data_IF_444733935163
#
_entry.id   IF_444733935163
#
_cell.length_a   1.000
_cell.length_b   1.000
_cell.length_c   1.000
_cell.angle_alpha   90.00
_cell.angle_beta   90.00
_cell.angle_gamma   90.00
#
_symmetry.space_group_name_H-M   'P 1'
#
loop_
_entity.id
_entity.type
_entity.pdbx_description
1 polymer ?
#
# COMPACT_ATOMS: atom_id res chain seq x y z
N UNK A 1 -14.88 -15.23 4.41
CA UNK A 1 -13.51 -16.64 4.40
C UNK A 1 -12.48 -15.82 4.73
N UNK A 2 -11.54 -16.20 5.47
CA UNK A 2 -10.22 -15.83 6.02
C UNK A 2 -8.85 -16.26 4.49
N UNK A 3 -8.64 -14.84 4.44
CA UNK A 3 -7.38 -15.32 3.00
C UNK A 3 -6.45 -16.33 3.97
N UNK A 4 -6.42 -17.54 3.48
CA UNK A 4 -5.44 -19.04 3.65
C UNK A 4 -4.18 -18.41 3.76
N UNK A 5 -3.38 -18.99 4.73
CA UNK A 5 -2.12 -18.46 4.89
C UNK A 5 -1.41 -18.66 3.82
N UNK A 6 -1.89 -17.78 2.77
CA UNK A 6 -0.35 -17.49 1.60
C UNK A 6 0.77 -16.55 2.22
N UNK A 7 2.16 -17.52 2.14
CA UNK A 7 2.71 -17.09 2.72
C UNK A 7 3.48 -15.98 1.84
N UNK A 8 4.22 -15.13 2.67
CA UNK A 8 4.99 -13.64 1.56
C UNK A 8 6.04 -14.04 0.80
N UNK A 9 6.21 -14.46 -0.47
CA UNK A 9 7.30 -14.79 -1.26
C UNK A 9 8.04 -13.24 -1.05
N UNK A 10 9.14 -14.61 -1.19
CA UNK A 10 10.81 -13.30 -0.64
C UNK A 10 11.20 -12.50 -1.52
N UNK A 11 11.09 -12.76 -3.28
CA UNK A 11 11.41 -11.83 -4.50
C UNK A 11 10.13 -11.85 -5.17
N UNK A 12 10.28 -11.07 -6.69
CA UNK A 12 9.38 -10.54 -7.10
C UNK A 12 8.62 -11.70 -8.27
N UNK A 13 10.21 -12.23 -8.35
CA UNK A 13 10.17 -13.90 -9.46
C UNK A 13 9.62 -15.08 -8.41
N UNK A 14 9.31 -15.07 -7.12
CA UNK A 14 8.64 -15.83 -6.64
C UNK A 14 7.46 -15.64 -6.41
N UNK A 15 6.84 -14.99 -6.67
CA UNK A 15 5.31 -14.59 -6.57
C UNK A 15 4.50 -15.64 -8.26
N UNK A 16 4.36 -16.60 -7.99
CA UNK A 16 3.56 -17.71 -8.60
C UNK A 16 2.72 -17.60 -9.59
N UNK A 17 1.81 -18.20 -10.27
CA UNK A 17 0.22 -17.95 -10.66
C UNK A 17 -0.69 -18.07 -9.65
N UNK A 18 -0.23 -19.46 -9.20
CA UNK A 18 -1.35 -20.12 -7.99
C UNK A 18 -1.07 -18.97 -6.67
N UNK A 19 -0.21 -18.27 -6.44
CA UNK A 19 -0.20 -17.62 -5.40
C UNK A 19 -1.12 -16.26 -5.75
N UNK A 20 -0.43 -16.03 -7.44
CA UNK A 20 -1.56 -14.53 -7.39
C UNK A 20 -2.73 -14.75 -7.64
N UNK A 21 -3.24 -15.83 -8.20
CA UNK A 21 -4.59 -16.76 -8.17
C UNK A 21 -5.55 -16.51 -6.58
N UNK A 22 -4.23 -16.93 -5.82
CA UNK A 22 -4.78 -16.99 -4.01
C UNK A 22 -5.08 -15.43 -3.72
N UNK A 23 -4.21 -14.67 -4.08
CA UNK A 23 -4.15 -13.08 -3.73
C UNK A 23 -5.60 -12.07 -4.39
N UNK A 24 -5.45 -12.97 -5.45
CA UNK A 24 -7.10 -11.88 -6.09
C UNK A 24 -8.41 -12.62 -5.87
N UNK A 25 -8.14 -13.86 -5.73
CA UNK A 25 -9.50 -14.54 -5.35
C UNK A 25 -10.77 -13.50 -4.52
N UNK A 26 -10.84 -12.62 -3.51
CA UNK A 26 -11.74 -12.10 -3.03
C UNK A 26 -12.68 -11.08 -4.36
N UNK A 27 -11.70 -10.47 -4.72
CA UNK A 27 -11.87 -9.50 -5.91
C UNK A 27 -12.78 -10.00 -7.32
N UNK A 28 -11.45 -11.08 -7.81
CA UNK A 28 -11.91 -11.65 -9.13
C UNK A 28 -12.11 -13.37 -8.60
N UNK A 29 -13.40 -13.69 -7.80
CA UNK A 29 -14.04 -14.75 -7.84
C UNK A 29 -13.88 -15.51 -9.28
N UNK A 30 -13.00 -16.80 -9.26
CA UNK A 30 -12.93 -17.46 -10.54
C UNK A 30 -12.26 -17.16 -11.88
N UNK A 31 -11.36 -16.12 -11.60
CA UNK A 31 -9.80 -15.96 -11.91
C UNK A 31 -8.81 -16.94 -11.66
N UNK A 32 -8.30 -17.72 -13.04
CA UNK A 32 -7.40 -18.31 -12.72
C UNK A 32 -6.04 -17.79 -13.50
N UNK A 33 -5.28 -17.59 -12.56
CA UNK A 33 -4.01 -16.75 -13.18
C UNK A 33 -2.86 -17.89 -13.45
N UNK A 34 -2.02 -17.50 -14.94
CA UNK A 34 -1.53 -18.43 -15.28
C UNK A 34 0.03 -17.87 -15.85
N UNK A 35 0.15 -17.07 -15.93
CA UNK A 35 1.42 -16.29 -15.91
C UNK A 35 1.52 -15.41 -15.55
N UNK A 36 2.83 -14.84 -14.62
CA UNK A 36 2.82 -13.34 -13.71
C UNK A 36 4.29 -13.14 -14.27
N UNK A 37 4.34 -12.00 -14.49
CA UNK A 37 5.72 -11.14 -15.30
C UNK A 37 6.09 -9.82 -14.49
N UNK A 38 7.59 -9.38 -14.01
CA UNK A 38 7.89 -8.48 -13.62
C UNK A 38 7.77 -7.46 -14.74
N UNK A 39 7.28 -6.37 -15.38
CA UNK A 39 6.96 -5.18 -16.01
C UNK A 39 8.16 -4.05 -15.49
N UNK A 40 8.02 -3.85 -14.50
CA UNK A 40 8.66 -2.77 -13.32
C UNK A 40 9.22 -2.99 -12.43
N UNK A 41 10.57 -2.48 -12.18
CA UNK A 41 11.17 -2.91 -10.81
C UNK A 41 11.21 -1.31 -10.43
N UNK A 42 10.97 -0.77 -9.49
CA UNK A 42 11.32 0.69 -8.39
C UNK A 42 11.19 0.84 -7.00
N UNK A 43 12.93 -0.10 -6.80
CA UNK A 43 13.35 -0.54 -5.78
C UNK A 43 13.79 0.10 -5.06
N UNK A 44 13.71 0.61 -3.55
CA UNK A 44 13.88 2.36 -3.07
C UNK A 44 14.20 2.06 -1.42
N UNK A 45 13.59 2.75 -0.86
CA UNK A 45 13.28 2.65 1.20
C UNK A 45 11.98 1.08 1.01
N UNK A 46 11.48 1.22 0.22
CA UNK A 46 10.36 0.07 -0.40
C UNK A 46 10.70 -0.71 -1.59
N UNK A 47 10.35 -1.93 -1.91
CA UNK A 47 10.45 -2.59 -2.95
C UNK A 47 9.27 -2.11 -3.63
N UNK A 48 8.93 -2.09 -4.78
CA UNK A 48 7.83 -2.02 -5.97
C UNK A 48 8.07 -2.45 -6.98
N UNK A 49 6.72 -3.36 -7.51
CA UNK A 49 6.70 -4.04 -8.92
C UNK A 49 5.37 -3.65 -9.38
N UNK A 50 5.26 -3.37 -11.03
CA UNK A 50 4.26 -3.30 -11.90
C UNK A 50 4.58 -4.86 -12.73
N UNK A 51 3.63 -5.59 -11.83
CA UNK A 51 3.13 -7.16 -12.01
C UNK A 51 2.50 -7.46 -13.48
N UNK A 52 2.35 -7.77 -14.57
CA UNK A 52 1.67 -8.32 -15.44
C UNK A 52 1.14 -9.65 -15.20
N UNK A 53 -0.31 -10.41 -15.42
CA UNK A 53 -0.82 -11.18 -14.77
C UNK A 53 -1.49 -11.46 -16.54
N UNK A 54 -1.76 -13.14 -17.03
CA UNK A 54 -2.23 -13.80 -17.94
C UNK A 54 -3.19 -14.46 -17.19
N UNK A 55 -4.38 -15.12 -17.97
CA UNK A 55 -5.45 -15.98 -17.29
C UNK A 55 -5.85 -16.85 -17.92
N UNK A 56 -5.52 -18.45 -17.71
CA UNK A 56 -6.30 -19.79 -18.01
C UNK A 56 -7.61 -19.35 -17.98
N UNK A 57 -8.94 -18.80 -17.05
CA UNK A 57 -9.82 -18.93 -16.80
C UNK A 57 -10.21 -17.58 -16.26
N UNK A 58 -11.31 -17.16 -16.53
CA UNK A 58 -12.35 -15.80 -16.05
C UNK A 58 -11.15 -14.29 -16.62
N UNK A 59 -11.47 -13.35 -15.68
CA UNK A 59 -10.69 -12.59 -15.99
C UNK A 59 -10.50 -11.76 -14.57
N UNK A 60 -9.41 -10.90 -15.11
CA UNK A 60 -8.54 -9.87 -13.47
C UNK A 60 -8.27 -8.94 -14.25
N UNK A 61 -7.38 -8.37 -13.26
CA UNK A 61 -6.27 -6.82 -13.86
C UNK A 61 -5.72 -7.31 -14.84
N UNK A 62 -5.41 -6.67 -15.92
CA UNK A 62 -4.34 -6.96 -16.78
C UNK A 62 -2.86 -7.10 -15.99
N UNK A 63 -2.45 -5.63 -14.92
CA UNK A 63 -1.75 -5.53 -14.75
C UNK A 63 -1.55 -4.94 -12.71
N UNK A 64 -0.94 -5.51 -11.89
CA UNK A 64 -1.57 -5.17 -10.58
C UNK A 64 0.03 -4.55 -10.15
N UNK A 65 0.04 -3.64 -9.06
CA UNK A 65 1.12 -2.80 -8.73
C UNK A 65 1.35 -3.78 -7.21
N UNK A 66 2.84 -4.36 -7.08
CA UNK A 66 3.17 -4.93 -5.82
C UNK A 66 3.83 -3.61 -4.59
N UNK A 67 4.05 -3.88 -3.96
CA UNK A 67 4.59 -3.41 -2.65
C UNK A 67 5.04 -4.01 -1.51
N UNK A 68 6.24 -4.13 -1.52
CA UNK A 68 7.07 -4.82 -0.23
C UNK A 68 7.67 -3.69 0.46
N UNK A 69 8.54 -4.82 1.55
CA UNK A 69 9.59 -4.11 2.56
C UNK A 69 10.49 -4.32 2.06
N UNK A 70 11.54 -3.80 1.92
CA UNK A 70 12.86 -4.16 1.59
C UNK A 70 13.50 -4.75 2.80
N UNK A 71 14.15 -5.93 3.16
CA UNK A 71 14.69 -6.16 4.14
C UNK A 71 15.66 -5.44 4.75
N UNK A 72 16.68 -5.20 3.46
CA UNK A 72 17.91 -4.39 3.87
C UNK A 72 17.31 -3.09 4.81
N UNK A 73 16.23 -2.77 4.74
CA UNK A 73 15.76 -1.01 5.09
C UNK A 73 14.44 -1.22 6.18
N UNK A 74 14.06 -2.51 6.50
CA UNK A 74 13.14 -2.74 7.31
C UNK A 74 13.26 -2.00 8.94
N UNK A 75 14.61 -1.46 9.00
CA UNK A 75 14.64 -1.30 10.35
C UNK A 75 14.39 0.39 10.26
N UNK A 76 14.98 0.90 9.49
CA UNK A 76 14.58 2.16 8.79
C UNK A 76 13.49 2.37 8.61
N UNK A 77 12.60 1.45 8.03
CA UNK A 77 11.21 2.12 7.77
C UNK A 77 10.56 1.96 9.16
N UNK A 78 10.86 0.85 10.22
CA UNK A 78 10.64 0.86 11.29
C UNK A 78 10.40 1.66 12.10
N UNK A 79 11.66 2.50 12.31
CA UNK A 79 12.04 3.95 13.20
C UNK A 79 11.27 4.95 12.47
N UNK A 80 10.81 4.95 11.97
CA UNK A 80 9.81 6.13 11.25
C UNK A 80 8.41 6.00 11.48
N UNK A 81 7.79 4.88 12.27
CA UNK A 81 7.16 4.12 12.43
C UNK A 81 6.13 3.31 11.25
N UNK A 82 6.32 3.59 10.13
CA UNK A 82 5.91 3.30 9.02
C UNK A 82 5.81 1.89 8.66
N UNK A 83 6.52 0.29 9.33
CA UNK A 83 6.36 -0.79 8.75
C UNK A 83 4.89 -1.41 8.52
N UNK A 84 4.21 -1.33 9.10
CA UNK A 84 2.58 -2.18 9.40
C UNK A 84 1.63 -0.67 8.87
N UNK A 85 1.99 0.38 8.61
CA UNK A 85 0.35 1.22 8.46
C UNK A 85 0.09 0.88 7.94
N UNK A 86 0.78 0.95 6.63
CA UNK A 86 -0.12 1.02 5.43
C UNK A 86 -0.91 -0.71 5.41
N UNK A 87 -0.41 -1.88 5.01
CA UNK A 87 -1.09 -3.06 5.29
C UNK A 87 -2.25 -2.92 6.18
N UNK A 88 -2.18 -2.40 7.47
CA UNK A 88 -3.06 -2.29 8.63
C UNK A 88 -4.08 -1.38 8.17
N UNK A 89 -3.51 -0.37 7.76
CA UNK A 89 -4.84 0.80 7.12
C UNK A 89 -5.49 0.28 6.07
N UNK A 90 -4.61 -0.83 4.89
CA UNK A 90 -5.79 -1.35 4.13
C UNK A 90 -6.80 -2.72 4.56
N UNK A 91 -6.49 -3.49 5.25
CA UNK A 91 -6.93 -4.33 6.01
C UNK A 91 -8.14 -3.82 7.22
N UNK A 92 -7.80 -2.44 7.42
CA UNK A 92 -8.63 -2.07 8.57
C UNK A 92 -10.02 -2.05 8.31
N UNK A 93 -10.46 -1.64 6.51
CA UNK A 93 -11.44 -1.35 6.33
C UNK A 93 -12.35 -0.32 6.19
N UNK A 94 -11.37 0.80 6.52
CA UNK A 94 -12.04 2.06 7.20
C UNK A 94 -12.35 2.86 5.82
N UNK A 95 -13.62 3.69 5.74
CA UNK A 95 -13.60 4.19 4.70
C UNK A 95 -12.71 4.97 4.25
N UNK A 96 -12.14 5.58 3.43
CA UNK A 96 -11.02 6.76 2.98
C UNK A 96 -11.44 7.70 2.28
N UNK A 97 -11.67 8.74 2.57
CA UNK A 97 -12.54 10.47 1.54
C UNK A 97 -11.70 10.64 0.69
N UNK A 98 -10.63 9.76 0.20
CA UNK A 98 -10.28 10.41 -1.29
C UNK A 98 -9.79 8.79 -2.11
N UNK A 99 -9.65 9.12 -3.06
CA UNK A 99 -9.27 8.51 -4.43
C UNK A 99 -7.76 7.83 -3.72
N UNK A 100 -7.73 6.42 -3.79
CA UNK A 100 -6.64 5.32 -3.46
C UNK A 100 -7.14 4.52 -4.03
N UNK A 101 -6.34 3.53 -4.92
CA UNK A 101 -6.12 2.40 -5.45
C UNK A 101 -6.46 1.19 -4.47
N UNK A 102 -7.32 0.25 -5.23
CA UNK A 102 -7.79 -0.75 -4.65
C UNK A 102 -7.22 -1.52 -4.13
N UNK A 103 -7.34 -2.00 -2.89
CA UNK A 103 -6.22 -3.49 -2.39
C UNK A 103 -6.61 -4.01 -2.56
N UNK A 104 -5.99 -5.44 -3.05
CA UNK A 104 -6.59 -6.59 -3.81
C UNK A 104 -5.84 -8.01 -2.33
N UNK A 105 -4.92 -7.55 -1.82
CA UNK A 105 -4.46 -8.33 -0.82
C UNK A 105 -3.21 -7.33 -0.06
N UNK A 106 -3.55 -7.64 1.17
CA UNK A 106 -2.50 -7.07 2.14
C UNK A 106 -2.17 -8.17 3.04
N UNK A 107 -0.89 -8.67 3.19
CA UNK A 107 -0.05 -9.55 4.09
C UNK A 107 0.91 -8.66 5.15
N UNK A 108 0.97 -9.25 6.48
CA UNK A 108 1.82 -8.65 7.36
C UNK A 108 2.37 -10.32 7.73
N UNK A 109 3.55 -9.92 8.19
CA UNK A 109 4.49 -11.20 8.47
C UNK A 109 5.34 -10.56 9.76
N UNK A 110 4.66 -10.49 11.07
CA UNK A 110 5.73 -9.59 11.93
C UNK A 110 6.87 -10.25 12.72
N UNK A 111 6.81 -11.48 12.77
CA UNK A 111 8.36 -12.31 12.99
C UNK A 111 8.80 -12.58 12.01
N UNK A 112 8.78 -12.24 10.38
CA UNK A 112 9.68 -11.80 9.78
C UNK A 112 10.11 -10.16 9.54
N UNK A 113 9.63 -9.29 10.36
CA UNK A 113 9.58 -7.86 9.47
C UNK A 113 9.15 -7.70 8.35
N UNK A 114 8.30 -8.56 7.72
CA UNK A 114 7.96 -8.47 6.17
C UNK A 114 6.34 -8.18 5.87
N UNK A 115 6.12 -7.30 4.80
CA UNK A 115 4.78 -7.26 4.05
C UNK A 115 4.41 -7.67 3.00
N UNK A 116 3.50 -7.73 2.70
CA UNK A 116 3.61 -7.45 0.72
C UNK A 116 2.18 -7.46 0.49
N UNK A 117 1.67 -6.09 -0.05
CA UNK A 117 0.73 -5.96 -0.69
C UNK A 117 0.35 -5.95 -2.32
N UNK A 118 -0.98 -6.51 -2.95
CA UNK A 118 -1.06 -6.39 -4.29
C UNK A 118 -2.40 -5.81 -4.21
N UNK A 119 -2.10 -4.37 -5.19
CA UNK A 119 -3.01 -3.36 -5.62
C UNK A 119 -3.26 -3.25 -6.85
N UNK A 120 -4.25 -2.50 -7.25
CA UNK A 120 -4.72 -1.83 -8.55
C UNK A 120 -3.24 -1.15 -9.51
N UNK A 121 -3.07 -1.28 -10.23
CA UNK A 121 -2.14 -0.53 -11.05
C UNK A 121 -3.24 0.51 -11.25
N UNK A 122 -3.10 1.74 -11.14
CA UNK A 122 -4.05 3.38 -11.11
C UNK A 122 -3.68 3.81 -12.57
N UNK A 123 -2.34 3.49 -12.96
CA UNK A 123 -2.29 3.91 -14.88
C UNK A 123 -2.84 3.19 -15.86
N UNK A 124 -3.83 1.81 -15.18
CA UNK A 124 -4.47 1.42 -16.38
C UNK A 124 -5.81 2.26 -16.32
N UNK A 125 -6.34 3.21 -15.19
CA UNK A 125 -7.07 3.63 -15.64
C UNK A 125 -7.18 5.23 -15.77
N UNK A 126 -5.72 5.40 -16.40
CA UNK A 126 -5.39 6.81 -16.41
C UNK A 126 -4.75 7.99 -15.90
N UNK A 127 -4.45 7.64 -14.81
CA UNK A 127 -3.51 8.07 -13.43
C UNK A 127 -2.11 8.39 -14.02
N UNK A 128 -1.79 9.38 -14.01
CA UNK A 128 -0.52 10.17 -14.25
C UNK A 128 0.65 10.16 -12.51
N UNK A 129 1.42 9.12 -12.35
CA UNK A 129 2.03 9.21 -11.29
C UNK A 129 3.10 10.54 -11.72
N UNK A 130 3.26 11.36 -10.77
CA UNK A 130 4.26 12.22 -11.19
C UNK A 130 5.76 11.82 -10.19
N UNK A 131 6.66 12.67 -10.99
CA UNK A 131 7.79 12.80 -9.81
C UNK A 131 8.38 14.15 -9.67
N UNK A 132 9.21 13.94 -9.30
CA UNK A 132 9.68 15.57 -8.99
C UNK A 132 10.17 16.61 -10.11
N UNK A 133 10.56 16.05 -11.05
CA UNK A 133 10.46 17.15 -12.06
C UNK A 133 9.34 17.61 -13.10
N UNK A 134 8.16 16.88 -12.82
CA UNK A 134 7.44 17.38 -13.28
C UNK A 134 6.21 18.08 -12.11
N UNK A 135 6.20 19.50 -12.16
CA UNK A 135 4.97 20.49 -11.63
C UNK A 135 3.75 20.02 -11.66
N UNK A 136 3.07 20.09 -10.75
CA UNK A 136 1.55 20.14 -10.50
C UNK A 136 0.90 21.81 -11.16
N UNK A 137 -0.50 21.17 -11.56
CA UNK A 137 -0.95 22.45 -12.10
C UNK A 137 -1.89 22.77 -10.50
N UNK A 138 -2.08 24.05 -10.57
CA UNK A 138 -2.77 24.97 -9.04
C UNK A 138 -4.46 23.82 -9.07
N UNK A 139 -4.73 23.66 -9.97
CA UNK A 139 -6.08 23.05 -9.78
C UNK A 139 -5.84 21.78 -9.53
N UNK A 140 -4.64 20.95 -9.86
CA UNK A 140 -4.10 19.51 -9.55
C UNK A 140 -3.83 19.54 -7.78
N UNK A 141 -3.31 20.77 -7.22
CA UNK A 141 -2.40 21.29 -6.20
C UNK A 141 -3.58 21.66 -5.07
N UNK A 142 -4.86 21.54 -5.77
CA UNK A 142 -5.70 22.35 -5.25
C UNK A 142 -6.99 20.86 -4.20
N UNK A 143 -6.95 20.18 -5.85
CA UNK A 143 -7.46 19.01 -5.98
C UNK A 143 -7.08 18.08 -4.33
N UNK A 144 -5.75 17.77 -4.11
CA UNK A 144 -5.23 17.35 -3.34
C UNK A 144 -5.57 18.01 -2.13
N UNK A 145 -5.10 19.32 -1.95
CA UNK A 145 -5.40 19.75 -0.82
C UNK A 145 -6.76 19.32 -0.14
N UNK A 146 -7.68 19.15 -1.10
CA UNK A 146 -9.33 19.66 -0.89
C UNK A 146 -9.13 17.52 -0.19
N UNK A 147 -8.84 16.95 -0.98
CA UNK A 147 -9.00 15.45 -0.51
C UNK A 147 -7.97 15.23 0.90
N UNK A 148 -6.62 15.96 1.17
CA UNK A 148 -6.28 15.74 2.90
C UNK A 148 -7.17 16.39 3.87
N UNK A 149 -7.72 17.68 3.11
CA UNK A 149 -8.82 18.05 4.05
C UNK A 149 -10.06 17.26 4.16
N UNK A 150 -10.50 16.68 3.79
CA UNK A 150 -11.49 15.54 3.62
C UNK A 150 -11.09 14.08 4.69
N UNK A 151 -9.68 13.60 4.46
CA UNK A 151 -9.24 12.61 5.43
C UNK A 151 -9.32 13.15 6.37
N UNK A 152 -8.21 14.54 6.89
CA UNK A 152 -7.98 15.31 8.32
C UNK A 152 -9.19 15.35 9.22
N UNK A 153 -10.51 15.86 8.30
CA UNK A 153 -11.65 16.04 8.73
C UNK A 153 -12.22 15.02 9.28
N UNK A 154 -12.36 13.79 8.42
CA UNK A 154 -12.70 12.58 9.17
C UNK A 154 -12.21 11.93 10.14
N UNK A 155 -10.95 12.22 9.87
CA UNK A 155 -9.68 11.08 11.48
C UNK A 155 -9.60 12.24 12.26
N UNK A 156 -9.85 13.50 12.58
CA UNK A 156 -9.32 14.62 13.65
C UNK A 156 -9.89 14.45 14.85
N UNK A 157 -8.75 14.32 15.64
CA UNK A 157 -8.67 13.83 16.92
C UNK A 157 -9.55 12.82 17.93
N UNK A 158 -10.59 12.93 18.67
CA UNK A 158 -10.86 11.65 19.12
C UNK A 158 -11.98 10.46 17.83
N UNK A 159 -11.59 11.07 17.06
CA UNK A 159 -12.84 10.69 16.02
C UNK A 159 -11.81 9.12 14.91
N UNK A 160 -10.26 9.41 15.34
CA UNK A 160 -9.11 8.83 14.92
C UNK A 160 -9.08 7.78 16.03
N UNK A 161 -9.31 8.46 17.56
CA UNK A 161 -8.70 7.71 18.45
C UNK A 161 -9.67 6.70 19.48
N UNK A 162 -11.15 7.21 19.04
CA UNK A 162 -11.89 6.13 19.05
C UNK A 162 -12.56 4.93 18.00
N UNK A 163 -12.06 5.46 16.90
CA UNK A 163 -11.89 4.63 15.75
C UNK A 163 -11.35 2.98 16.31
N UNK A 164 -12.54 2.16 16.46
CA UNK A 164 -11.94 0.86 16.99
C UNK A 164 -10.77 -0.30 16.08
N UNK A 165 -11.19 0.08 14.75
CA UNK A 165 -10.22 -0.74 13.32
C UNK A 165 -9.33 -0.27 13.36
N UNK A 166 -8.85 1.32 13.85
CA UNK A 166 -7.82 2.39 14.52
C UNK A 166 -6.86 2.18 15.32
N UNK A 167 -7.05 1.03 15.86
CA UNK A 167 -6.62 1.38 17.71
C UNK A 167 -5.21 0.90 17.17
N UNK A 168 -4.31 0.57 16.33
CA UNK A 168 -3.49 0.13 16.08
C UNK A 168 -2.03 1.58 15.62
N UNK A 169 -3.03 2.49 15.34
CA UNK A 169 -2.29 3.60 14.59
C UNK A 169 -1.50 4.24 15.85
N UNK A 170 -0.76 4.34 15.99
CA UNK A 170 0.13 5.35 17.22
C UNK A 170 0.22 6.29 16.91
N UNK A 171 0.33 7.71 17.82
CA UNK A 171 0.75 9.06 17.94
C UNK A 171 1.99 8.68 16.99
N UNK A 172 2.34 9.93 16.46
CA UNK A 172 3.64 10.09 16.15
C UNK A 172 4.67 10.89 17.40
N UNK A 173 5.73 9.74 17.67
CA UNK A 173 6.74 10.51 18.71
C UNK A 173 7.86 10.89 17.70
N UNK A 174 8.26 12.12 18.43
CA UNK A 174 10.03 12.18 18.29
C UNK A 174 11.01 11.62 18.37
N UNK A 175 11.55 11.36 16.87
CA UNK A 175 12.84 10.23 17.14
C UNK A 175 13.99 11.22 17.16
N UNK A 176 15.08 10.62 17.86
CA UNK A 176 16.41 11.27 18.09
C UNK A 176 17.04 11.30 16.70
N UNK A 177 17.24 12.87 16.46
CA UNK A 177 17.88 13.05 15.10
C UNK A 177 16.67 14.52 14.57
N UNK A 178 15.61 14.69 15.17
CA UNK A 178 14.36 15.00 14.53
C UNK A 178 14.48 16.53 15.44
N UNK A 179 15.51 16.90 16.22
CA UNK A 179 15.82 18.00 16.85
C UNK A 179 16.92 18.81 15.71
N UNK A 180 17.31 18.09 14.56
CA UNK A 180 17.96 19.14 13.48
C UNK A 180 16.97 19.60 12.29
N UNK A 181 16.06 19.31 12.41
CA UNK A 181 14.73 19.56 11.49
C UNK A 181 13.59 20.28 12.00
N UNK A 182 13.78 20.99 13.21
CA UNK A 182 12.95 21.33 14.03
C UNK A 182 11.01 21.15 13.53
N UNK A 183 10.28 20.38 13.40
CA UNK A 183 8.71 20.39 13.62
C UNK A 183 8.26 21.50 14.69
N UNK A 184 7.43 22.57 14.22
CA UNK A 184 6.80 23.26 15.07
C UNK A 184 5.17 22.44 14.89
N UNK A 185 5.06 21.22 15.99
CA UNK A 185 3.80 20.45 16.54
C UNK A 185 2.49 21.09 16.73
N UNK A 186 1.90 21.21 16.35
CA UNK A 186 0.75 22.42 17.04
C UNK A 186 -0.06 21.19 17.66
N UNK A 187 0.49 21.55 19.28
CA UNK A 187 0.03 20.71 20.01
C UNK A 187 -1.85 20.87 20.69
#
# INVERSE_FOLDING_TARGET
MTTADVSIPQGWDEITSDWMTSALSQHFPGAEVDDVRVVLRDDGTNRRARLALGYSAGSGPATVFAKAVDPEHADLVALTSGLYHEPRLFSSGVPLPLDHPTVYTALIDEDRRDFLMVMEDVVARGADPRDSTRPMTVDQVAAGVRGLARLHSEYWGERLTRHPALGWVEPFVAFEGLEYAPLHIAH
#
